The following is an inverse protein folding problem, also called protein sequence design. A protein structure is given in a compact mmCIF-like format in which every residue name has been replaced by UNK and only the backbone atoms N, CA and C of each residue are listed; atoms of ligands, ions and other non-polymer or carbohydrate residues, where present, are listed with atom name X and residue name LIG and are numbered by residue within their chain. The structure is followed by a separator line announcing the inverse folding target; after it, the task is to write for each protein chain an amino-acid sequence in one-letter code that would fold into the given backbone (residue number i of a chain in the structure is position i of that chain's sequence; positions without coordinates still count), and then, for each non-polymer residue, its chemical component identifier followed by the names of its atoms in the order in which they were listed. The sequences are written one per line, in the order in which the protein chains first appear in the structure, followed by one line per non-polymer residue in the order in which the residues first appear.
data_IF_355350799336
#
_entry.id   IF_355350799336
#
_cell.length_a   1.000
_cell.length_b   1.000
_cell.length_c   1.000
_cell.angle_alpha   90.00
_cell.angle_beta   90.00
_cell.angle_gamma   90.00
#
_symmetry.space_group_name_H-M   'P 1'
#
loop_
_entity.id
_entity.type
_entity.pdbx_description
1 polymer ?
#
# COMPACT_ATOMS: atom_id res chain seq x y z
N UNK A 1 4.37 -3.00 42.27
CA UNK A 1 2.43 -3.48 42.39
C UNK A 1 2.40 -2.52 41.12
N UNK A 2 2.47 -3.35 39.90
CA UNK A 2 2.28 -2.94 38.91
C UNK A 2 0.95 -3.48 38.01
N UNK A 3 -0.11 -2.24 37.87
CA UNK A 3 -1.32 -3.21 37.49
C UNK A 3 -1.46 -2.97 36.00
N UNK A 4 -1.35 -3.85 35.59
CA UNK A 4 -1.58 -4.46 34.06
C UNK A 4 -3.00 -4.53 33.60
N UNK A 5 -3.32 -3.85 32.43
CA UNK A 5 -4.71 -4.22 31.98
C UNK A 5 -4.81 -5.37 31.74
N UNK A 6 -6.56 -6.30 31.59
CA UNK A 6 -6.76 -7.55 31.57
C UNK A 6 -6.76 -7.76 29.98
N UNK A 7 -6.13 -8.61 29.78
CA UNK A 7 -6.27 -9.85 28.33
C UNK A 7 -6.76 -8.86 26.86
N UNK A 8 -5.62 -8.69 26.35
CA UNK A 8 -5.81 -8.66 24.61
C UNK A 8 -4.68 -10.31 24.92
N UNK A 9 -6.06 -10.95 23.67
CA UNK A 9 -5.80 -12.01 23.37
C UNK A 9 -4.60 -12.04 22.14
N UNK A 10 -3.35 -12.94 22.29
CA UNK A 10 -2.10 -12.79 21.30
C UNK A 10 -2.97 -13.35 20.09
N UNK A 11 -3.12 -12.66 19.04
CA UNK A 11 -3.22 -13.23 17.01
C UNK A 11 -2.00 -13.57 16.90
N UNK A 12 -2.29 -14.80 16.25
CA UNK A 12 -1.29 -15.70 15.70
C UNK A 12 -0.25 -14.83 14.36
N UNK A 13 -0.69 -13.55 14.52
CA UNK A 13 -0.06 -12.75 13.86
C UNK A 13 0.76 -11.18 13.37
N UNK A 14 1.03 -11.07 15.41
CA UNK A 14 1.94 -10.77 15.97
C UNK A 14 3.05 -10.88 15.74
N UNK A 15 3.79 -9.80 14.39
CA UNK A 15 5.01 -10.36 14.18
C UNK A 15 5.74 -9.07 15.51
N UNK A 16 6.92 -9.42 16.21
CA UNK A 16 7.59 -9.26 17.21
C UNK A 16 8.52 -7.85 16.26
N UNK A 17 8.35 -8.07 14.79
CA UNK A 17 9.34 -6.66 14.47
C UNK A 17 8.54 -5.69 14.12
N UNK A 18 7.54 -5.72 14.35
CA UNK A 18 6.48 -4.84 13.86
C UNK A 18 6.42 -3.81 14.87
N UNK A 19 7.11 -3.48 16.16
CA UNK A 19 7.04 -3.09 17.40
C UNK A 19 7.37 -1.10 16.98
N UNK A 20 7.44 -0.78 15.82
CA UNK A 20 7.37 0.89 15.81
C UNK A 20 5.82 1.14 15.03
N UNK A 21 4.87 1.79 15.76
CA UNK A 21 3.74 2.19 15.42
C UNK A 21 4.02 3.81 14.41
N UNK A 22 3.84 2.89 12.81
CA UNK A 22 3.84 4.06 11.98
C UNK A 22 2.31 4.15 11.82
N UNK A 23 1.62 5.37 12.90
CA UNK A 23 -0.05 5.33 12.46
C UNK A 23 0.02 6.19 11.15
N UNK A 24 -1.05 4.80 10.35
CA UNK A 24 -1.54 5.26 9.12
C UNK A 24 -2.55 6.37 9.28
N UNK A 25 -2.78 7.01 8.54
CA UNK A 25 -3.90 8.18 8.30
C UNK A 25 -5.72 7.90 8.73
N UNK A 26 -5.41 6.82 7.95
CA UNK A 26 -6.74 6.25 8.35
C UNK A 26 -7.05 5.47 10.16
N UNK A 27 -6.01 5.72 10.84
CA UNK A 27 -6.10 5.43 12.25
C UNK A 27 -5.76 6.66 13.27
N UNK A 28 -5.05 7.72 12.21
CA UNK A 28 -5.24 8.96 12.75
C UNK A 28 -6.78 9.53 12.62
N UNK A 29 -7.62 9.47 11.65
CA UNK A 29 -9.07 10.06 11.76
C UNK A 29 -9.98 9.59 12.76
N UNK A 30 -9.55 7.80 13.09
CA UNK A 30 -10.03 7.06 13.99
C UNK A 30 -9.87 7.74 15.47
N UNK A 31 -8.63 7.98 15.73
CA UNK A 31 -8.05 8.90 17.02
C UNK A 31 -8.91 9.70 17.08
N UNK A 32 -9.13 10.90 16.60
CA UNK A 32 -9.69 12.18 16.18
C UNK A 32 -11.06 12.33 16.75
N UNK A 33 -11.61 11.17 16.55
CA UNK A 33 -13.31 11.31 16.87
C UNK A 33 -13.58 11.70 18.48
N UNK A 34 -12.51 10.92 19.48
CA UNK A 34 -12.45 11.07 20.61
C UNK A 34 -11.42 11.66 21.60
N UNK A 35 -11.25 13.38 21.39
CA UNK A 35 -10.83 14.33 22.78
C UNK A 35 -10.16 15.27 21.91
N UNK A 36 -11.01 16.56 22.23
CA UNK A 36 -10.45 18.29 21.94
C UNK A 36 -10.47 18.14 23.46
N UNK A 37 -8.64 18.43 23.94
CA UNK A 37 -7.72 19.02 24.66
C UNK A 37 -6.87 19.88 24.01
N UNK A 38 -6.80 21.06 24.11
CA UNK A 38 -5.80 22.34 23.50
C UNK A 38 -4.05 21.98 24.29
N UNK A 39 -3.50 22.28 23.14
CA UNK A 39 -1.84 22.83 23.49
C UNK A 39 -1.07 22.22 22.95
N UNK A 40 0.34 22.22 22.63
CA UNK A 40 0.86 23.49 21.47
C UNK A 40 1.29 23.21 20.41
N UNK A 41 1.85 23.88 19.12
CA UNK A 41 2.18 24.13 18.17
C UNK A 41 3.83 23.06 18.24
N UNK A 42 3.93 21.60 17.70
CA UNK A 42 5.02 21.66 16.89
C UNK A 42 5.18 21.23 15.62
N UNK A 43 6.21 22.21 15.09
CA UNK A 43 6.83 22.65 13.78
C UNK A 43 7.21 21.10 13.26
N UNK A 44 6.16 20.30 12.40
CA UNK A 44 7.13 18.74 11.94
C UNK A 44 7.05 19.92 10.68
N UNK A 45 7.92 19.81 9.82
CA UNK A 45 8.79 20.08 8.79
C UNK A 45 8.26 18.81 8.06
N UNK A 46 7.27 19.19 7.16
CA UNK A 46 6.66 18.00 6.07
C UNK A 46 7.68 17.50 4.82
N UNK A 47 8.25 16.80 4.90
CA UNK A 47 9.05 15.74 4.83
C UNK A 47 9.00 15.47 3.20
N UNK A 48 8.80 15.87 2.11
CA UNK A 48 8.15 15.44 0.70
C UNK A 48 9.20 14.28 0.64
N UNK A 49 8.26 13.16 0.80
CA UNK A 49 8.53 11.75 0.28
C UNK A 49 9.40 11.60 -1.12
N UNK A 50 10.44 12.04 -1.57
CA UNK A 50 11.00 11.67 -2.76
C UNK A 50 10.32 10.01 -3.00
N UNK A 51 9.37 9.83 -3.75
CA UNK A 51 9.31 8.13 -4.84
C UNK A 51 9.94 8.39 -5.38
N UNK A 52 10.95 7.10 -4.82
CA UNK A 52 12.29 6.71 -5.95
C UNK A 52 11.84 6.25 -7.06
N UNK A 53 11.46 7.09 -9.14
CA UNK A 53 10.96 6.28 -9.56
C UNK A 53 12.25 5.41 -9.90
N UNK A 54 11.78 4.12 -9.25
CA UNK A 54 12.74 3.15 -9.79
C UNK A 54 12.85 2.58 -11.69
N UNK A 55 13.51 3.45 -12.43
CA UNK A 55 13.53 3.23 -13.72
C UNK A 55 13.57 2.09 -14.22
N UNK A 56 13.88 1.42 -13.81
CA UNK A 56 14.80 -0.20 -14.09
C UNK A 56 14.23 -1.51 -13.85
N UNK A 57 13.02 -2.10 -13.07
CA UNK A 57 12.79 -3.19 -13.16
C UNK A 57 11.31 -3.25 -14.39
N UNK A 58 11.35 -2.65 -15.45
CA UNK A 58 10.90 -3.33 -16.57
C UNK A 58 11.50 -4.00 -17.94
N UNK A 59 12.91 -3.19 -17.65
CA UNK A 59 13.85 -3.45 -19.05
C UNK A 59 14.15 -5.06 -19.38
N UNK A 60 14.58 -6.07 -18.53
CA UNK A 60 15.24 -7.46 -18.58
C UNK A 60 13.99 -8.15 -18.50
N UNK A 61 12.89 -8.24 -18.82
CA UNK A 61 12.06 -9.06 -19.26
C UNK A 61 11.66 -10.21 -17.58
N UNK A 62 12.25 -9.42 -16.53
CA UNK A 62 11.95 -10.14 -15.28
C UNK A 62 10.73 -9.70 -15.00
N UNK A 63 9.58 -10.92 -14.42
CA UNK A 63 8.62 -10.60 -14.19
C UNK A 63 8.32 -9.85 -12.57
N UNK A 64 7.54 -8.78 -12.72
CA UNK A 64 7.17 -8.55 -11.51
C UNK A 64 5.82 -8.06 -10.74
N UNK A 65 5.86 -8.70 -9.35
CA UNK A 65 5.01 -8.85 -8.57
C UNK A 65 4.42 -7.52 -8.10
N UNK A 66 3.33 -7.46 -7.96
CA UNK A 66 2.78 -5.73 -7.16
C UNK A 66 1.78 -6.40 -6.18
N UNK A 67 2.33 -6.45 -5.11
CA UNK A 67 1.59 -7.50 -4.10
C UNK A 67 1.32 -6.74 -3.01
N UNK A 68 -0.31 -6.99 -2.42
CA UNK A 68 -1.08 -6.55 -1.07
C UNK A 68 -1.77 -5.18 -1.58
N UNK A 69 -1.93 -4.50 -2.60
CA UNK A 69 -2.74 -3.39 -2.81
C UNK A 69 -4.02 -3.87 -3.39
N UNK A 70 -4.76 -2.79 -2.67
CA UNK A 70 -6.40 -2.35 -3.00
C UNK A 70 -6.30 -1.91 -4.25
N UNK A 71 -7.03 -3.35 -5.36
CA UNK A 71 -6.73 -3.08 -6.93
C UNK A 71 -8.19 -2.68 -7.28
N UNK A 72 -8.48 -1.63 -8.21
CA UNK A 72 -9.29 -1.39 -9.07
C UNK A 72 -9.32 -1.60 -10.64
N UNK A 73 -10.02 -2.54 -10.98
CA UNK A 73 -9.32 -3.21 -12.26
C UNK A 73 -9.93 -1.85 -13.44
N UNK A 74 -11.45 -1.23 -12.76
CA UNK A 74 -12.44 -0.96 -14.02
C UNK A 74 -12.89 -1.72 -14.94
N UNK A 75 -12.60 -3.06 -14.89
CA UNK A 75 -13.03 -4.03 -15.80
C UNK A 75 -14.31 -5.14 -14.99
N UNK A 76 -15.33 -5.21 -15.12
CA UNK A 76 -16.72 -6.06 -15.08
C UNK A 76 -15.69 -7.37 -14.54
N UNK A 77 -15.38 -8.09 -15.63
CA UNK A 77 -15.28 -9.45 -15.54
C UNK A 77 -14.18 -9.50 -15.04
N UNK A 78 -13.47 -8.60 -14.50
CA UNK A 78 -12.37 -9.10 -13.55
C UNK A 78 -12.59 -8.41 -12.08
N UNK A 79 -13.55 -7.36 -12.05
CA UNK A 79 -13.96 -7.18 -10.30
C UNK A 79 -12.77 -6.11 -9.67
N UNK A 80 -12.72 -5.32 -8.94
CA UNK A 80 -12.31 -5.13 -7.45
C UNK A 80 -12.30 -5.65 -6.64
N UNK A 81 -10.92 -5.53 -5.79
CA UNK A 81 -10.08 -6.12 -4.97
C UNK A 81 -9.96 -5.38 -3.65
N UNK A 82 -10.28 -5.01 -2.33
CA UNK A 82 -9.50 -5.11 -1.32
C UNK A 82 -8.04 -5.02 -1.11
N UNK A 83 -8.00 -6.58 -1.20
CA UNK A 83 -6.34 -6.79 -1.50
C UNK A 83 -6.07 -7.72 -2.35
N UNK A 84 -5.49 -7.14 -3.45
CA UNK A 84 -4.95 -8.30 -4.40
C UNK A 84 -3.64 -8.22 -4.78
N UNK A 85 -3.05 -8.70 -5.29
CA UNK A 85 -1.49 -8.76 -6.32
C UNK A 85 -1.75 -8.80 -7.83
N UNK A 86 -0.85 -7.95 -8.50
CA UNK A 86 -0.84 -8.03 -10.13
C UNK A 86 0.78 -8.52 -10.79
N UNK A 87 0.35 -9.70 -11.30
CA UNK A 87 1.49 -9.78 -11.88
C UNK A 87 1.67 -9.72 -13.57
N UNK A 88 2.87 -8.75 -13.25
CA UNK A 88 3.21 -8.20 -15.11
C UNK A 88 4.29 -9.43 -15.16
N UNK A 89 4.30 -9.54 -16.56
CA UNK A 89 5.53 -10.06 -16.94
C UNK A 89 5.29 -9.16 -18.49
N UNK A 90 6.97 -8.82 -18.80
CA UNK A 90 6.97 -8.00 -19.76
C UNK A 90 6.18 -6.72 -20.25
N UNK A 91 5.68 -6.93 -21.01
CA UNK A 91 4.65 -5.86 -21.28
C UNK A 91 3.03 -6.60 -21.05
N UNK A 92 2.44 -7.23 -20.33
CA UNK A 92 1.42 -7.29 -20.06
C UNK A 92 1.40 -8.11 -18.41
N UNK A 93 0.15 -7.84 -18.13
CA UNK A 93 -0.46 -8.45 -16.92
C UNK A 93 -0.79 -9.43 -17.33
N UNK A 94 -0.54 -10.56 -16.57
CA UNK A 94 -0.67 -11.97 -16.47
C UNK A 94 -1.63 -12.35 -15.77
N UNK A 95 -2.04 -12.06 -14.50
CA UNK A 95 -2.65 -12.47 -13.36
C UNK A 95 -3.08 -11.09 -12.39
N UNK A 96 -4.19 -11.13 -12.51
CA UNK A 96 -4.85 -10.03 -10.89
C UNK A 96 -5.82 -10.84 -10.54
N UNK A 97 -5.01 -11.23 -9.09
CA UNK A 97 -6.02 -11.93 -7.86
C UNK A 97 -4.97 -11.89 -6.47
N UNK A 98 -5.98 -12.23 -5.55
CA UNK A 98 -5.15 -12.47 -4.29
C UNK A 98 -3.91 -13.49 -4.18
N UNK A 99 -3.02 -13.53 -3.49
CA UNK A 99 -1.91 -14.19 -2.92
C UNK A 99 -1.42 -14.58 -4.23
N UNK A 100 -0.85 -13.89 -5.10
CA UNK A 100 0.16 -14.80 -6.41
C UNK A 100 1.37 -15.03 -5.77
N UNK A 101 1.88 -15.97 -6.43
CA UNK A 101 3.25 -16.53 -5.78
C UNK A 101 3.85 -16.89 -7.29
N UNK A 102 5.40 -15.70 -7.23
CA UNK A 102 5.80 -15.49 -8.48
C UNK A 102 7.08 -15.30 -7.83
N UNK A 103 8.34 -16.82 -7.84
CA UNK A 103 9.52 -16.77 -6.76
C UNK A 103 10.40 -16.44 -7.44
N UNK A 104 10.39 -15.74 -8.73
CA UNK A 104 11.36 -15.06 -9.61
C UNK A 104 11.18 -13.89 -9.67
N UNK A 105 9.86 -12.67 -9.59
CA UNK A 105 9.88 -11.79 -9.63
C UNK A 105 10.26 -10.49 -8.79
N UNK A 106 10.62 -9.44 -9.32
CA UNK A 106 10.99 -8.10 -8.56
C UNK A 106 9.37 -7.70 -7.66
N UNK A 107 9.41 -8.24 -6.45
CA UNK A 107 8.42 -7.85 -5.54
C UNK A 107 8.50 -6.29 -5.25
N UNK A 108 6.88 -5.76 -5.41
CA UNK A 108 6.96 -4.47 -5.22
C UNK A 108 5.90 -4.19 -4.14
N UNK A 109 6.31 -4.01 -2.70
CA UNK A 109 4.78 -3.51 -1.82
C UNK A 109 3.91 -2.46 -2.24
N UNK A 110 2.77 -2.91 -2.34
CA UNK A 110 1.75 -2.16 -2.38
C UNK A 110 0.99 -1.81 -1.71
N UNK A 111 1.24 -2.84 -0.23
CA UNK A 111 0.58 -2.83 0.79
C UNK A 111 -0.56 -0.77 1.79
N UNK A 112 -1.35 -0.72 2.03
CA UNK A 112 -1.87 0.45 1.80
C UNK A 112 -1.66 1.11 0.53
N UNK A 113 -1.40 1.04 -0.26
CA UNK A 113 -2.20 1.53 -2.08
C UNK A 113 -2.93 1.36 -2.62
N UNK A 114 -3.34 2.16 -3.53
CA UNK A 114 -4.40 1.57 -4.49
C UNK A 114 -3.44 1.31 -5.74
N UNK A 115 -3.86 0.59 -6.53
CA UNK A 115 -3.52 -0.19 -7.80
C UNK A 115 -4.66 0.20 -8.38
N UNK A 116 -4.62 0.59 -9.68
CA UNK A 116 -5.39 1.39 -10.83
C UNK A 116 -4.82 1.59 -11.75
N UNK A 117 -5.37 1.29 -13.10
CA UNK A 117 -5.08 1.38 -14.50
C UNK A 117 -4.66 2.78 -14.56
N UNK A 118 -3.20 3.13 -15.48
CA UNK A 118 -2.63 4.17 -15.60
C UNK A 118 -3.79 4.99 -16.58
N UNK A 119 -3.59 6.39 -16.17
CA UNK A 119 -4.73 7.90 -16.29
C UNK A 119 -3.74 8.03 -18.17
N UNK A 120 -5.23 7.70 -18.88
CA UNK A 120 -5.03 8.63 -20.45
C UNK A 120 -4.95 9.70 -20.54
N UNK A 121 -3.91 10.56 -20.55
CA UNK A 121 -4.41 12.08 -21.63
C UNK A 121 -5.11 11.98 -22.76
N UNK A 122 -6.37 12.35 -23.30
CA UNK A 122 -6.92 12.03 -24.26
C UNK A 122 -6.80 13.59 -24.99
N UNK A 123 -6.53 14.81 -24.26
CA UNK A 123 -6.24 15.94 -25.33
C UNK A 123 -5.40 17.05 -24.12
N UNK A 124 -4.47 17.13 -24.67
CA UNK A 124 -2.91 18.15 -24.12
C UNK A 124 -3.02 18.60 -25.41
N UNK A 125 -2.49 20.70 -25.08
CA UNK A 125 -2.20 21.68 -25.75
C UNK A 125 -0.38 21.62 -24.94
N UNK A 126 0.60 21.17 -25.74
CA UNK A 126 1.94 21.00 -25.16
C UNK A 126 3.13 22.51 -26.39
N UNK A 127 2.06 22.73 -26.57
CA UNK A 127 2.79 23.96 -27.74
C UNK A 127 2.07 25.01 -27.41
#
# INVERSE_FOLDING_TARGET
MSTLPPDVKAHPYDCVYCATPNLSRRQFLRATAATAIAAPAIATTAGCAIATQGNGAIADGRPILIKGGCVLSVDRSVGDFEQADVLVVGSRIVAVRPNISAPNAAVIDASNTIVMPGFVDTHRHMW
#
